data_IF_585996206412
#
_entry.id   IF_585996206412
#
_cell.length_a   1.000
_cell.length_b   1.000
_cell.length_c   1.000
_cell.angle_alpha   90.00
_cell.angle_beta   90.00
_cell.angle_gamma   90.00
#
_symmetry.space_group_name_H-M   'P 1'
#
loop_
_entity.id
_entity.type
_entity.pdbx_description
1 polymer ?
#
# COMPACT_ATOMS: atom_id res chain seq x y z
N UNK A 1 20.69 8.57 -24.40
CA UNK A 1 20.29 7.30 -24.23
C UNK A 1 19.15 7.12 -23.31
N UNK A 2 18.01 6.59 -23.73
CA UNK A 2 17.30 6.19 -22.79
C UNK A 2 17.04 5.10 -22.24
N UNK A 3 16.73 5.52 -20.81
CA UNK A 3 17.37 4.20 -19.81
C UNK A 3 16.26 3.29 -19.97
N UNK A 4 16.61 2.13 -20.55
CA UNK A 4 15.68 0.87 -20.83
C UNK A 4 14.84 0.35 -18.97
N UNK A 5 15.48 0.67 -17.82
CA UNK A 5 14.44 0.35 -16.79
C UNK A 5 13.54 0.85 -16.07
N UNK A 6 12.76 2.41 -16.74
CA UNK A 6 11.80 2.86 -15.79
C UNK A 6 10.42 2.89 -17.08
N UNK A 7 10.12 1.21 -16.07
CA UNK A 7 8.42 0.86 -16.53
C UNK A 7 7.36 1.67 -15.83
N UNK A 8 6.92 2.44 -16.98
CA UNK A 8 5.96 3.34 -16.68
C UNK A 8 4.80 3.53 -15.28
N UNK A 9 4.90 2.31 -14.72
CA UNK A 9 3.99 1.87 -13.99
C UNK A 9 5.14 1.80 -12.53
N UNK A 10 6.02 2.17 -12.00
CA UNK A 10 6.28 2.05 -10.65
C UNK A 10 5.99 3.22 -9.99
N UNK A 11 6.00 3.18 -8.75
CA UNK A 11 5.53 3.90 -7.54
C UNK A 11 6.07 5.27 -7.50
N UNK A 12 5.77 6.56 -8.23
CA UNK A 12 6.67 7.46 -8.31
C UNK A 12 6.45 8.64 -6.79
N UNK A 13 6.05 7.52 -5.61
CA UNK A 13 6.42 8.54 -4.42
C UNK A 13 5.40 9.74 -4.07
N UNK A 14 4.70 9.93 -4.76
CA UNK A 14 3.45 10.67 -4.68
C UNK A 14 2.89 10.27 -3.01
N UNK A 15 2.63 9.48 -2.91
CA UNK A 15 1.73 9.10 -1.94
C UNK A 15 0.10 9.15 -1.45
N UNK A 16 -0.57 9.87 -3.04
CA UNK A 16 -1.71 9.61 -3.43
C UNK A 16 -2.40 8.74 -3.06
N UNK A 17 -2.43 7.54 -3.89
CA UNK A 17 -2.76 6.27 -3.48
C UNK A 17 -2.49 5.45 -1.89
N UNK A 18 -1.44 6.01 -0.90
CA UNK A 18 -1.85 5.70 0.19
C UNK A 18 -2.25 6.59 1.27
N UNK A 19 -2.56 7.73 0.43
CA UNK A 19 -3.41 8.57 1.09
C UNK A 19 -5.05 8.37 1.43
N UNK A 20 -5.53 7.88 0.29
CA UNK A 20 -6.64 7.64 0.09
C UNK A 20 -7.12 6.05 0.33
N UNK A 21 -6.05 5.07 0.43
CA UNK A 21 -6.34 3.87 0.66
C UNK A 21 -5.47 3.02 1.79
N UNK A 22 -4.17 3.24 1.85
CA UNK A 22 -3.39 2.85 2.54
C UNK A 22 -3.37 2.61 3.78
N UNK A 23 -4.50 3.26 4.55
CA UNK A 23 -5.06 2.48 6.02
C UNK A 23 -6.49 1.49 5.78
N UNK A 24 -6.26 0.87 4.78
CA UNK A 24 -7.12 -0.10 4.29
C UNK A 24 -6.89 -1.51 3.95
N UNK A 25 -5.35 -1.27 3.32
CA UNK A 25 -4.46 -2.34 2.61
C UNK A 25 -3.83 -3.17 3.63
N UNK A 26 -4.36 -4.41 3.86
CA UNK A 26 -3.91 -5.24 4.42
C UNK A 26 -3.19 -6.36 3.81
N UNK A 27 -1.87 -6.61 4.46
CA UNK A 27 -0.81 -7.29 3.85
C UNK A 27 -0.72 -8.71 4.07
N UNK A 28 -0.27 -9.61 2.60
CA UNK A 28 -0.30 -10.64 2.72
C UNK A 28 0.32 -11.72 4.34
N UNK A 29 0.30 -12.95 4.45
CA UNK A 29 0.91 -13.40 5.34
C UNK A 29 2.17 -13.77 5.33
N UNK A 30 2.60 -14.19 3.89
CA UNK A 30 3.79 -13.56 3.88
C UNK A 30 4.84 -12.05 3.93
N UNK A 31 4.12 -11.38 3.69
CA UNK A 31 5.06 -10.10 4.24
C UNK A 31 5.23 -10.15 5.69
N UNK A 32 4.09 -11.00 6.83
CA UNK A 32 4.48 -10.82 8.02
C UNK A 32 5.52 -11.66 8.37
N UNK A 33 5.65 -12.91 7.00
CA UNK A 33 6.29 -13.67 7.49
C UNK A 33 7.83 -12.78 7.42
N UNK A 34 8.05 -12.22 6.03
CA UNK A 34 9.92 -11.64 5.78
C UNK A 34 9.80 -10.43 6.86
N UNK A 35 8.88 -9.65 7.40
CA UNK A 35 8.92 -8.93 8.19
C UNK A 35 9.84 -9.24 10.11
N UNK A 36 8.68 -10.38 10.28
CA UNK A 36 9.59 -11.01 11.64
C UNK A 36 10.43 -11.65 10.86
N UNK A 37 11.14 -12.30 10.09
CA UNK A 37 12.36 -12.53 9.99
C UNK A 37 13.11 -11.36 10.13
N UNK A 38 13.17 -10.25 9.37
CA UNK A 38 14.12 -9.03 9.34
C UNK A 38 13.74 -8.41 10.94
N UNK A 39 13.19 -8.81 11.92
CA UNK A 39 13.44 -8.31 13.58
C UNK A 39 12.45 -6.82 13.02
N UNK A 40 11.53 -6.75 11.82
CA UNK A 40 10.79 -5.05 11.99
C UNK A 40 9.85 -5.00 13.04
N UNK A 41 10.13 -5.11 13.63
CA UNK A 41 8.49 -4.43 15.09
C UNK A 41 7.99 -3.51 14.95
N UNK A 42 8.72 -2.03 14.13
CA UNK A 42 8.29 -0.88 13.85
C UNK A 42 7.26 -0.98 12.81
N UNK A 43 7.02 -2.16 11.96
CA UNK A 43 6.38 -2.65 11.38
C UNK A 43 5.03 -3.45 11.50
N UNK A 44 5.26 -3.99 12.43
CA UNK A 44 4.51 -5.42 12.59
C UNK A 44 3.78 -5.13 13.63
N UNK A 45 4.08 -4.00 14.11
CA UNK A 45 3.13 -3.37 15.59
C UNK A 45 1.53 -2.38 14.95
N UNK A 46 1.96 -2.32 14.17
CA UNK A 46 0.23 -2.01 13.31
C UNK A 46 -0.50 -2.41 12.84
N UNK A 47 -0.32 -4.06 13.09
CA UNK A 47 -1.18 -5.26 12.45
C UNK A 47 -1.63 -5.76 13.29
N UNK A 48 -3.06 -6.59 13.49
CA UNK A 48 -3.30 -7.46 14.37
C UNK A 48 -4.17 -8.67 13.73
N UNK A 49 -3.03 -9.83 13.69
CA UNK A 49 -4.07 -11.11 13.47
C UNK A 49 -4.48 -11.33 14.05
N UNK A 50 -5.91 -12.21 13.48
CA UNK A 50 -6.72 -12.72 13.83
C UNK A 50 -6.59 -14.09 13.65
N UNK A 51 -6.72 -15.25 14.78
CA UNK A 51 -6.21 -16.71 14.16
C UNK A 51 -7.35 -17.26 14.20
N UNK A 52 -7.56 -18.80 13.80
CA UNK A 52 -8.71 -19.46 13.29
C UNK A 52 -9.46 -19.65 14.75
N UNK A 53 -9.12 -19.66 16.39
CA UNK A 53 -9.47 -19.75 17.26
C UNK A 53 -9.97 -18.70 17.47
N UNK A 54 -10.30 -17.39 16.71
CA UNK A 54 -10.75 -16.34 17.38
C UNK A 54 -10.10 -15.23 18.17
N UNK A 55 -8.73 -16.25 18.15
CA UNK A 55 -7.75 -14.82 19.30
C UNK A 55 -7.01 -13.85 18.50
N UNK A 56 -7.48 -12.28 18.92
CA UNK A 56 -5.96 -11.48 17.80
C UNK A 56 -5.11 -11.42 19.11
N UNK A 57 -4.13 -11.14 17.82
CA UNK A 57 -2.79 -11.15 18.48
C UNK A 57 -2.32 -9.64 17.86
N UNK A 58 -1.34 -8.78 18.23
CA UNK A 58 -0.69 -8.19 17.96
C UNK A 58 0.61 -8.99 16.86
N UNK A 59 0.99 -8.40 15.82
CA UNK A 59 1.31 -9.26 14.69
C UNK A 59 3.62 -9.22 15.35
N UNK A 60 3.42 -8.66 15.70
CA UNK A 60 4.96 -8.22 17.13
C UNK A 60 5.18 -8.77 17.68
N UNK A 61 4.14 -9.53 17.95
CA UNK A 61 4.14 -10.60 19.07
C UNK A 61 3.49 -12.23 18.96
N UNK A 62 3.58 -12.17 17.49
CA UNK A 62 3.22 -13.76 16.75
C UNK A 62 4.31 -14.12 16.56
N UNK A 63 4.17 -16.08 17.46
CA UNK A 63 4.79 -17.12 17.35
C UNK A 63 5.31 -17.43 16.26
N UNK A 64 6.26 -17.64 15.13
CA UNK A 64 6.30 -18.15 13.67
C UNK A 64 5.21 -19.96 13.38
N UNK A 65 4.75 -20.60 15.07
CA UNK A 65 3.84 -21.94 14.51
C UNK A 65 2.81 -21.15 14.46
N UNK A 66 2.32 -19.72 14.95
CA UNK A 66 0.83 -19.10 14.68
C UNK A 66 0.70 -18.83 13.75
N UNK A 67 1.82 -18.46 12.67
CA UNK A 67 1.25 -17.45 11.50
C UNK A 67 0.56 -18.13 10.40
N UNK A 68 0.49 -19.88 10.44
CA UNK A 68 -0.46 -20.88 9.75
C UNK A 68 -1.91 -20.70 10.14
N UNK A 69 -2.03 -20.11 10.88
CA UNK A 69 -3.57 -19.90 11.42
C UNK A 69 -4.06 -18.77 11.66
N UNK A 70 -3.18 -17.56 10.58
CA UNK A 70 -3.89 -16.51 10.46
C UNK A 70 -5.08 -16.35 9.73
N UNK A 71 -6.11 -16.13 9.87
CA UNK A 71 -7.66 -15.87 9.20
C UNK A 71 -7.44 -14.49 8.25
N UNK A 72 -7.23 -13.75 9.10
CA UNK A 72 -7.19 -12.14 8.84
C UNK A 72 -6.21 -11.52 9.79
N UNK A 73 -5.75 -10.46 8.56
CA UNK A 73 -4.71 -9.58 9.26
C UNK A 73 -5.68 -7.69 8.71
N UNK A 74 -5.69 -7.22 10.04
CA UNK A 74 -6.26 -6.06 9.98
C UNK A 74 -4.91 -4.31 10.55
N UNK A 75 -4.93 -3.81 9.73
CA UNK A 75 -3.68 -2.55 10.08
C UNK A 75 -4.68 -1.48 11.09
N UNK A 76 -4.22 -1.83 12.38
CA UNK A 76 -4.22 -0.85 14.00
C UNK A 76 -3.38 -0.15 14.66
N UNK A 77 -3.88 0.92 15.31
CA UNK A 77 -3.09 2.01 15.78
C UNK A 77 -2.28 1.05 16.88
N UNK A 78 -1.27 0.81 17.24
CA UNK A 78 -0.11 0.27 18.28
C UNK A 78 -0.93 0.05 19.65
N UNK A 79 -1.09 1.69 19.73
CA UNK A 79 -1.47 2.33 21.50
C UNK A 79 -3.64 1.79 21.71
N UNK A 80 -4.15 1.94 20.68
CA UNK A 80 -4.76 2.10 21.11
C UNK A 80 -6.07 1.06 20.26
N UNK A 81 -5.29 0.42 19.08
CA UNK A 81 -6.02 -0.77 18.55
C UNK A 81 -7.11 -0.35 18.13
N UNK A 82 -7.35 1.02 18.00
CA UNK A 82 -8.25 1.49 16.78
C UNK A 82 -8.11 1.39 15.56
N UNK A 83 -8.78 1.24 14.26
CA UNK A 83 -8.42 1.79 12.75
C UNK A 83 -7.80 3.14 12.65
N UNK A 84 -7.34 2.66 12.24
CA UNK A 84 -6.16 4.18 11.85
C UNK A 84 -6.81 5.00 11.13
N UNK A 85 -7.04 6.71 10.64
CA UNK A 85 -7.57 7.00 10.08
C UNK A 85 -6.81 7.60 8.85
N UNK A 86 -5.77 7.20 8.87
CA UNK A 86 -4.29 7.18 7.83
C UNK A 86 -3.36 6.64 8.10
N UNK A 87 -2.99 5.74 6.74
CA UNK A 87 -1.88 4.71 6.90
C UNK A 87 -0.38 5.42 7.60
N UNK A 88 -0.28 4.50 8.89
CA UNK A 88 0.90 4.90 9.87
C UNK A 88 2.29 5.08 9.07
N UNK A 89 2.64 4.14 7.88
CA UNK A 89 3.67 4.58 7.37
C UNK A 89 3.52 6.01 6.19
N UNK A 90 2.85 6.37 6.35
CA UNK A 90 2.83 8.00 5.24
C UNK A 90 3.20 8.84 5.94
N UNK A 91 4.23 9.49 5.36
CA UNK A 91 5.00 10.98 5.91
C UNK A 91 4.72 11.76 4.78
N UNK A 92 4.21 12.96 5.60
CA UNK A 92 4.00 14.28 4.67
C UNK A 92 5.70 14.77 5.11
N UNK A 93 6.32 15.29 3.41
CA UNK A 93 7.50 15.81 3.96
C UNK A 93 7.67 17.65 3.30
N UNK A 94 6.55 17.77 2.39
CA UNK A 94 6.36 19.35 1.99
C UNK A 94 4.51 19.38 1.88
N UNK A 95 4.16 20.62 1.41
CA UNK A 95 2.80 20.52 1.37
C UNK A 95 1.90 19.79 0.78
N UNK A 96 2.81 19.76 -0.53
CA UNK A 96 1.62 18.55 -1.00
C UNK A 96 2.42 17.14 -1.70
N UNK A 97 3.46 17.24 -0.90
CA UNK A 97 4.33 15.51 -1.08
C UNK A 97 4.38 14.41 0.32
N UNK A 98 4.15 13.33 -0.31
CA UNK A 98 4.42 12.73 1.06
C UNK A 98 5.28 11.78 0.76
N UNK A 99 5.65 10.17 1.26
CA UNK A 99 6.78 9.41 1.32
C UNK A 99 6.27 8.44 2.18
N UNK A 100 6.19 6.90 1.89
CA UNK A 100 5.66 5.83 2.16
C UNK A 100 7.35 5.72 3.19
N UNK A 101 7.16 5.38 4.60
CA UNK A 101 8.66 5.35 4.98
C UNK A 101 9.01 3.74 5.03
N UNK A 102 7.97 2.97 4.73
CA UNK A 102 8.43 1.53 4.52
C UNK A 102 8.63 1.41 2.74
N UNK A 103 8.89 2.33 2.09
CA UNK A 103 8.51 2.13 1.00
C UNK A 103 9.09 0.42 0.40
N UNK A 104 10.48 0.50 0.85
CA UNK A 104 11.31 -0.68 -0.20
C UNK A 104 10.78 -2.20 0.58
N UNK A 105 9.93 -2.25 2.02
CA UNK A 105 9.70 -3.19 2.28
C UNK A 105 7.85 -3.57 2.70
N UNK A 106 7.43 -2.44 1.40
CA UNK A 106 5.93 -2.30 1.51
C UNK A 106 5.24 -3.72 0.75
N UNK A 107 4.09 -3.86 1.63
CA UNK A 107 3.14 -5.05 1.39
C UNK A 107 3.00 -5.24 -0.07
N UNK A 108 3.02 -6.55 -0.77
CA UNK A 108 2.38 -6.81 -2.00
C UNK A 108 1.09 -6.15 -2.62
N UNK A 109 0.12 -6.18 -1.80
CA UNK A 109 -1.21 -5.42 -1.91
C UNK A 109 -0.34 -3.76 -2.40
N UNK A 110 0.05 -3.08 -1.47
CA UNK A 110 0.90 -1.58 -1.82
C UNK A 110 1.23 -1.57 -3.05
N UNK A 111 2.50 -2.78 -3.47
CA UNK A 111 2.98 -2.46 -5.01
C UNK A 111 2.27 -2.59 -6.08
N UNK A 112 0.90 -3.60 -5.70
CA UNK A 112 -0.44 -4.35 -6.53
C UNK A 112 -0.91 -3.26 -7.00
N UNK A 113 -1.62 -2.79 -5.61
CA UNK A 113 -3.12 -1.41 -6.27
C UNK A 113 -2.61 -0.77 -7.25
N UNK A 114 -4.05 -0.88 -8.02
CA UNK A 114 -3.84 0.02 -9.31
C UNK A 114 -4.91 0.65 -8.87
N UNK A 115 -5.46 2.05 -8.63
CA UNK A 115 -6.82 2.49 -7.93
C UNK A 115 -7.58 2.25 -9.63
N UNK A 116 -7.16 2.59 -10.91
CA UNK A 116 -7.55 2.78 -12.21
C UNK A 116 -8.30 1.46 -12.74
N UNK A 117 -7.68 0.11 -11.99
CA UNK A 117 -8.30 -1.20 -12.28
C UNK A 117 -10.09 -0.81 -11.62
N UNK A 118 -10.45 -0.25 -10.49
CA UNK A 118 -11.58 -0.41 -9.93
C UNK A 118 -12.49 0.97 -10.38
N UNK A 119 -12.03 1.62 -11.13
CA UNK A 119 -13.33 2.47 -11.95
C UNK A 119 -12.35 3.93 -11.48
N UNK A 120 -11.50 3.99 -9.89
CA UNK A 120 -11.33 5.30 -9.31
C UNK A 120 -10.59 6.18 -9.98
N UNK A 121 -10.67 6.56 -10.62
CA UNK A 121 -10.45 7.64 -11.54
C UNK A 121 -10.06 8.60 -11.40
N UNK A 122 -10.33 9.20 -9.99
CA UNK A 122 -9.70 10.54 -9.48
C UNK A 122 -8.34 11.05 -8.56
N UNK A 123 -7.35 10.56 -9.38
CA UNK A 123 -6.03 10.79 -9.18
C UNK A 123 -4.82 12.10 -10.25
N UNK A 124 -6.14 13.33 -10.22
CA UNK A 124 -5.30 14.15 -11.41
C UNK A 124 -4.14 14.38 -10.98
N UNK A 125 -3.62 14.52 -10.20
CA UNK A 125 -2.44 14.56 -9.60
C UNK A 125 -1.24 13.92 -9.42
N UNK A 126 -1.49 11.82 -10.11
CA UNK A 126 -0.38 10.97 -9.57
C UNK A 126 -0.08 11.54 -11.37
N UNK A 127 1.25 11.97 -11.16
CA UNK A 127 2.42 11.51 -12.73
C UNK A 127 2.06 10.45 -13.23
N UNK A 128 2.18 9.20 -12.53
CA UNK A 128 2.40 7.82 -12.62
C UNK A 128 0.67 7.44 -14.07
N UNK A 129 0.50 7.96 -13.24
CA UNK A 129 -0.60 8.18 -13.89
C UNK A 129 -1.14 9.22 -15.42
N UNK A 130 -1.26 10.27 -15.13
CA UNK A 130 -0.81 11.42 -16.46
C UNK A 130 -0.02 11.06 -17.64
N UNK A 131 1.17 10.15 -17.06
CA UNK A 131 2.16 9.85 -18.08
C UNK A 131 1.55 8.80 -18.59
N UNK A 132 1.00 7.58 -18.11
CA UNK A 132 0.16 6.48 -18.61
C UNK A 132 -0.59 6.97 -19.74
N UNK A 133 -1.82 7.97 -19.31
CA UNK A 133 -2.97 8.37 -20.21
C UNK A 133 -2.34 8.35 -21.16
N UNK A 134 -1.20 9.89 -21.10
CA UNK A 134 -0.49 10.12 -22.57
C UNK A 134 0.34 9.18 -23.35
N UNK A 135 0.09 8.44 -23.39
CA UNK A 135 0.96 7.09 -23.91
C UNK A 135 -0.32 5.72 -24.23
N UNK A 136 -1.39 6.22 -24.08
CA UNK A 136 -2.95 5.23 -24.22
C UNK A 136 -2.62 5.64 -25.83
N UNK A 137 -3.29 4.35 -26.48
CA UNK A 137 -3.74 4.80 -27.93
C UNK A 137 -5.18 5.17 -28.30
N UNK A 138 -5.90 5.11 -27.31
CA UNK A 138 -6.77 6.07 -26.98
C UNK A 138 -6.86 6.96 -26.71
N UNK A 139 -6.12 8.12 -26.58
CA UNK A 139 -6.08 9.51 -25.56
C UNK A 139 -6.73 10.46 -26.70
N UNK A 140 -6.38 9.86 -27.73
CA UNK A 140 -6.50 10.84 -29.31
C UNK A 140 -7.80 10.73 -29.89
N UNK A 141 -8.82 9.95 -28.89
CA UNK A 141 -9.99 9.67 -29.50
C UNK A 141 -11.33 10.53 -28.90
N UNK A 142 -11.11 11.26 -28.22
CA UNK A 142 -12.61 12.29 -27.67
C UNK A 142 -12.07 13.55 -28.56
N UNK A 143 -12.27 13.89 -29.38
CA UNK A 143 -12.60 15.15 -30.29
C UNK A 143 -13.24 14.92 -31.36
N UNK A 144 -14.19 13.80 -31.55
CA UNK A 144 -14.91 14.22 -32.88
C UNK A 144 -16.56 14.12 -32.43
N UNK A 145 -16.75 15.13 -32.32
CA UNK A 145 -18.28 15.67 -32.02
C UNK A 145 -18.90 15.61 -33.57
N UNK A 146 -19.96 14.97 -33.92
CA UNK A 146 -20.93 15.98 -35.15
C UNK A 146 -21.69 17.11 -34.69
#
# INVERSE_FOLDING_TARGET
>A
MADPGRTGDECGQCGLCCKVFGDRITPTVMNLYSWHEQGRKDILCHFSACLENGTRINAADLEPGQMGDIVVVELRDPVTGALPPVCPFLRRVERTRYICSIHAVKPDMCCNYMPWIYGETYFPRCSVLRDREKRSPWSGLSSQDP
#
